data_IF_464407107238
#
_entry.id   IF_464407107238
#
_cell.length_a   1.000
_cell.length_b   1.000
_cell.length_c   1.000
_cell.angle_alpha   90.00
_cell.angle_beta   90.00
_cell.angle_gamma   90.00
#
_symmetry.space_group_name_H-M   'P 1'
#
loop_
_entity.id
_entity.type
_entity.pdbx_description
1 polymer ?
#
# COMPACT_ATOMS: atom_id res chain seq x y z
N UNK A 1 53.20 -20.46 27.93
CA UNK A 1 55.05 -21.37 28.00
C UNK A 1 55.17 -21.23 26.50
N UNK A 2 56.05 -21.87 26.12
CA UNK A 2 56.82 -21.52 24.56
C UNK A 2 55.60 -21.22 23.60
N UNK A 3 56.05 -20.93 22.27
CA UNK A 3 56.81 -20.24 21.45
C UNK A 3 57.36 -20.98 20.11
N UNK A 4 57.24 -21.14 19.14
CA UNK A 4 58.18 -21.13 17.82
C UNK A 4 59.21 -22.44 17.39
N UNK A 5 58.72 -22.80 16.79
CA UNK A 5 59.71 -23.33 15.44
C UNK A 5 58.80 -23.85 13.97
N UNK A 6 58.78 -23.98 13.31
CA UNK A 6 60.01 -23.63 12.47
C UNK A 6 60.34 -24.64 11.72
N UNK A 7 60.83 -24.81 10.66
CA UNK A 7 60.62 -24.43 9.24
C UNK A 7 60.58 -25.59 7.83
N UNK A 8 60.00 -25.28 6.72
CA UNK A 8 60.52 -25.68 5.31
C UNK A 8 60.97 -27.53 4.71
N UNK A 9 61.29 -27.80 4.09
CA UNK A 9 60.89 -26.83 2.41
C UNK A 9 61.34 -28.73 1.16
N UNK A 10 61.08 -28.58 -0.01
CA UNK A 10 61.83 -29.14 -0.83
C UNK A 10 61.70 -30.61 -1.02
N UNK A 11 61.58 -31.05 -2.31
CA UNK A 11 61.81 -31.72 -3.72
C UNK A 11 60.60 -32.42 -4.22
N UNK A 12 59.79 -33.07 -5.38
CA UNK A 12 60.83 -33.02 -6.70
C UNK A 12 59.75 -34.24 -7.00
N UNK A 13 59.25 -33.46 -8.63
CA UNK A 13 59.23 -33.60 -9.71
C UNK A 13 59.87 -34.79 -10.76
N UNK A 14 59.34 -35.33 -11.95
CA UNK A 14 59.31 -35.86 -13.23
C UNK A 14 59.31 -37.28 -13.52
N UNK A 15 59.48 -37.75 -14.97
CA UNK A 15 59.42 -38.82 -15.74
C UNK A 15 58.83 -39.50 -15.19
N UNK A 16 57.04 -40.58 -15.91
CA UNK A 16 56.81 -40.81 -17.28
C UNK A 16 57.46 -41.64 -17.57
N UNK A 17 56.57 -42.45 -18.69
CA UNK A 17 56.53 -43.93 -19.67
C UNK A 17 56.00 -44.83 -19.47
N UNK A 18 55.59 -45.15 -20.15
CA UNK A 18 55.50 -46.97 -21.16
C UNK A 18 55.13 -48.47 -20.35
N UNK A 19 53.80 -48.38 -20.63
CA UNK A 19 54.00 -50.01 -21.09
C UNK A 19 52.25 -50.05 -20.77
N UNK A 20 51.39 -50.51 -21.53
CA UNK A 20 51.68 -51.68 -23.20
C UNK A 20 51.77 -53.17 -22.55
N UNK A 21 50.21 -53.60 -22.90
CA UNK A 21 49.49 -54.80 -23.31
C UNK A 21 48.53 -54.75 -23.79
N UNK A 22 48.85 -55.61 -25.48
CA UNK A 22 48.02 -55.52 -26.41
C UNK A 22 46.88 -56.70 -26.27
N UNK A 23 45.46 -56.81 -26.79
CA UNK A 23 44.66 -57.12 -27.11
C UNK A 23 44.63 -58.55 -27.61
N UNK A 24 44.34 -59.33 -26.87
CA UNK A 24 43.12 -60.45 -27.51
C UNK A 24 41.76 -60.55 -28.06
N UNK A 25 41.57 -60.77 -29.30
CA UNK A 25 40.15 -60.92 -29.88
C UNK A 25 39.42 -62.22 -29.53
N UNK A 26 38.10 -62.24 -28.64
CA UNK A 26 37.15 -63.45 -28.79
C UNK A 26 36.59 -63.21 -30.32
N UNK A 27 35.66 -64.17 -30.55
CA UNK A 27 34.89 -64.31 -31.99
C UNK A 27 33.65 -63.81 -32.30
N UNK A 28 33.18 -63.43 -32.96
CA UNK A 28 31.80 -61.92 -33.15
C UNK A 28 31.01 -62.82 -32.69
N UNK A 29 30.05 -62.67 -32.09
CA UNK A 29 28.46 -62.89 -31.95
C UNK A 29 27.63 -62.20 -32.58
N UNK A 30 26.50 -63.02 -32.64
CA UNK A 30 25.25 -62.21 -33.51
C UNK A 30 24.83 -60.99 -33.50
N UNK A 31 23.95 -60.34 -34.04
CA UNK A 31 23.79 -58.81 -33.68
C UNK A 31 23.01 -58.95 -32.47
N UNK A 32 23.10 -58.08 -31.77
CA UNK A 32 22.24 -57.79 -30.52
C UNK A 32 21.05 -56.50 -30.73
N UNK A 33 20.80 -57.06 -30.45
CA UNK A 33 19.08 -56.23 -31.27
C UNK A 33 19.55 -54.72 -30.25
N UNK A 34 19.39 -53.45 -30.76
CA UNK A 34 19.47 -52.26 -30.26
C UNK A 34 18.91 -52.30 -29.15
N UNK A 35 19.21 -52.12 -28.05
CA UNK A 35 18.56 -51.33 -27.02
C UNK A 35 17.39 -50.09 -27.03
N UNK A 36 16.60 -50.15 -27.04
CA UNK A 36 15.89 -49.08 -26.75
C UNK A 36 16.38 -47.41 -26.06
N UNK A 37 16.76 -46.85 -26.72
CA UNK A 37 17.28 -45.13 -25.85
C UNK A 37 16.31 -45.05 -24.91
N UNK A 38 16.47 -44.77 -23.54
CA UNK A 38 15.71 -44.34 -22.31
C UNK A 38 15.09 -42.82 -23.09
N UNK A 39 13.89 -43.09 -22.90
CA UNK A 39 12.56 -42.16 -23.32
C UNK A 39 12.98 -40.96 -22.84
N UNK A 40 13.59 -39.65 -23.35
CA UNK A 40 13.72 -38.57 -22.83
C UNK A 40 12.10 -37.88 -21.72
N UNK A 41 11.97 -38.56 -20.51
CA UNK A 41 10.48 -37.96 -20.19
C UNK A 41 10.86 -36.12 -19.90
N UNK A 42 9.99 -35.58 -20.60
CA UNK A 42 9.35 -34.40 -20.45
C UNK A 42 9.70 -33.84 -19.41
N UNK A 43 10.39 -32.68 -18.92
CA UNK A 43 10.63 -32.12 -17.80
C UNK A 43 8.73 -31.44 -17.46
N UNK A 44 8.27 -31.85 -16.30
CA UNK A 44 6.92 -30.68 -16.70
C UNK A 44 7.18 -29.22 -17.05
N UNK A 45 6.76 -28.37 -17.64
CA UNK A 45 6.85 -26.99 -18.07
C UNK A 45 6.90 -26.39 -17.04
N UNK A 46 8.13 -25.80 -16.53
CA UNK A 46 8.41 -25.00 -14.94
C UNK A 46 7.47 -23.65 -15.39
N UNK A 47 6.81 -23.45 -14.42
CA UNK A 47 5.88 -21.97 -15.01
C UNK A 47 7.13 -20.80 -15.10
N UNK A 48 6.83 -21.08 -16.36
CA UNK A 48 7.32 -19.64 -17.62
C UNK A 48 6.33 -18.26 -16.92
N UNK A 49 7.27 -18.04 -16.00
CA UNK A 49 6.49 -16.83 -14.85
C UNK A 49 6.15 -15.40 -16.18
N UNK A 50 5.46 -14.88 -16.60
CA UNK A 50 5.40 -14.20 -17.86
C UNK A 50 5.56 -12.82 -16.77
N UNK A 51 6.52 -11.79 -17.48
CA UNK A 51 6.98 -10.60 -17.05
C UNK A 51 5.37 -9.66 -16.19
N UNK A 52 5.39 -8.96 -15.57
CA UNK A 52 4.44 -8.81 -14.82
C UNK A 52 3.75 -7.75 -15.98
N UNK A 53 2.32 -7.84 -16.07
CA UNK A 53 1.77 -7.38 -16.83
C UNK A 53 1.78 -5.78 -16.38
N UNK A 54 1.81 -4.68 -17.67
CA UNK A 54 1.97 -3.04 -17.28
C UNK A 54 0.38 -2.76 -16.40
N UNK A 55 1.00 -2.14 -15.01
CA UNK A 55 -0.35 -1.92 -13.65
C UNK A 55 -1.63 -1.00 -14.35
N UNK A 56 -1.22 -0.52 -15.53
CA UNK A 56 -1.77 0.84 -16.20
C UNK A 56 -1.84 0.17 -17.76
N UNK A 57 -3.25 0.10 -18.21
CA UNK A 57 -3.16 -0.11 -19.94
C UNK A 57 -4.21 0.89 -20.27
N UNK A 58 -3.95 1.39 -21.26
CA UNK A 58 -4.86 2.21 -21.82
C UNK A 58 -6.41 1.57 -22.66
N UNK A 59 -7.44 2.32 -22.03
CA UNK A 59 -8.61 2.06 -22.05
C UNK A 59 -9.59 2.73 -23.48
N UNK A 60 -10.85 2.64 -23.63
CA UNK A 60 -11.70 3.35 -24.24
C UNK A 60 -12.98 3.60 -22.98
N UNK A 61 -13.63 4.81 -23.44
CA UNK A 61 -14.52 4.94 -22.74
C UNK A 61 -15.91 4.00 -23.27
N UNK A 62 -15.64 3.20 -24.16
CA UNK A 62 -16.75 2.18 -24.48
C UNK A 62 -16.96 1.11 -23.54
N UNK A 63 -15.74 0.54 -23.00
CA UNK A 63 -15.03 -0.04 -21.90
C UNK A 63 -15.87 0.24 -20.41
N UNK A 64 -15.80 1.38 -20.64
CA UNK A 64 -17.02 1.82 -19.03
C UNK A 64 -18.31 1.66 -19.21
N UNK A 65 -18.35 -0.09 -18.54
CA UNK A 65 -20.19 -0.32 -18.47
C UNK A 65 -20.74 0.98 -17.36
N UNK A 66 -21.94 1.57 -18.24
CA UNK A 66 -23.18 1.97 -17.89
C UNK A 66 -22.81 3.46 -18.10
N UNK A 67 -21.20 3.65 -18.93
CA UNK A 67 -21.14 5.64 -19.05
C UNK A 67 -22.35 6.35 -19.81
N UNK A 68 -22.69 5.36 -20.90
CA UNK A 68 -23.15 6.39 -21.09
C UNK A 68 -25.05 6.33 -20.71
N UNK A 69 -25.50 5.72 -19.99
CA UNK A 69 -26.21 6.11 -19.07
C UNK A 69 -26.48 6.37 -18.01
N UNK A 70 -24.99 6.77 -17.36
CA UNK A 70 -24.86 7.54 -15.61
C UNK A 70 -25.19 8.83 -15.80
N UNK A 71 -25.74 9.75 -15.22
CA UNK A 71 -25.62 11.03 -14.94
C UNK A 71 -24.08 11.22 -14.45
N UNK A 72 -23.46 12.46 -15.31
CA UNK A 72 -21.92 12.63 -15.32
C UNK A 72 -21.71 13.80 -13.82
N UNK A 73 -23.23 14.87 -13.99
CA UNK A 73 -23.52 15.91 -13.20
C UNK A 73 -22.77 15.56 -11.68
N UNK A 74 -23.04 14.53 -11.18
CA UNK A 74 -22.32 14.73 -9.24
C UNK A 74 -20.83 14.21 -10.02
N UNK A 75 -20.43 13.43 -10.92
CA UNK A 75 -19.04 13.56 -11.39
C UNK A 75 -18.44 14.65 -11.45
N UNK A 76 -18.90 15.71 -11.87
CA UNK A 76 -18.30 17.18 -12.44
C UNK A 76 -18.50 17.66 -10.55
N UNK A 77 -19.24 17.82 -10.04
CA UNK A 77 -19.29 18.75 -9.13
C UNK A 77 -18.14 17.97 -7.79
N UNK A 78 -18.17 16.48 -7.86
CA UNK A 78 -17.17 16.45 -7.04
C UNK A 78 -15.28 16.63 -7.44
N UNK A 79 -15.35 16.89 -8.87
CA UNK A 79 -14.33 16.67 -9.41
C UNK A 79 -13.50 18.38 -9.34
N UNK A 80 -14.89 19.72 -9.26
CA UNK A 80 -14.70 21.07 -8.58
C UNK A 80 -13.77 21.31 -7.35
N UNK A 81 -14.92 19.92 -6.75
CA UNK A 81 -14.39 20.24 -5.17
C UNK A 81 -12.93 19.73 -4.93
N UNK A 82 -12.41 18.77 -5.37
CA UNK A 82 -10.86 18.41 -6.10
C UNK A 82 -10.14 19.52 -5.82
N UNK A 83 -10.63 20.07 -7.45
CA UNK A 83 -10.07 21.31 -8.19
C UNK A 83 -9.61 22.35 -7.00
N UNK A 84 -10.28 22.28 -5.94
CA UNK A 84 -9.77 23.09 -4.47
C UNK A 84 -8.47 22.95 -4.18
N UNK A 85 -7.78 21.62 -4.34
CA UNK A 85 -6.57 21.82 -4.18
C UNK A 85 -5.60 21.12 -5.31
N UNK A 86 -6.02 20.19 -6.20
CA UNK A 86 -5.61 20.27 -7.25
C UNK A 86 -5.44 21.47 -8.47
N UNK A 87 -5.74 21.90 -8.47
CA UNK A 87 -5.18 23.21 -9.16
C UNK A 87 -3.84 23.88 -8.44
N UNK A 88 -3.17 23.49 -7.58
CA UNK A 88 -1.94 23.76 -6.49
C UNK A 88 -1.05 23.32 -7.46
N UNK A 89 -0.84 21.94 -8.37
CA UNK A 89 -0.41 21.16 -9.48
C UNK A 89 -0.55 21.53 -10.51
N UNK A 90 0.78 21.62 -11.50
CA UNK A 90 0.96 22.31 -12.79
C UNK A 90 0.30 21.36 -14.00
N UNK A 91 0.22 19.85 -13.46
CA UNK A 91 -0.39 18.85 -14.34
C UNK A 91 -2.25 19.13 -14.56
N UNK A 92 -2.76 19.53 -13.27
CA UNK A 92 -3.94 19.70 -12.93
C UNK A 92 -4.79 20.99 -13.28
N UNK A 93 -3.54 21.82 -13.69
CA UNK A 93 -4.45 23.41 -13.59
C UNK A 93 -5.68 23.45 -14.94
N UNK A 94 -4.81 23.14 -16.21
CA UNK A 94 -5.40 23.20 -17.47
C UNK A 94 -6.89 22.45 -17.32
N UNK A 95 -7.34 21.27 -17.17
CA UNK A 95 -8.34 20.64 -16.76
C UNK A 95 -9.18 21.21 -15.89
N UNK A 96 -8.68 21.74 -14.82
CA UNK A 96 -9.47 22.46 -13.32
C UNK A 96 -9.73 23.88 -13.64
N UNK A 97 -9.12 24.43 -14.58
CA UNK A 97 -9.81 25.89 -15.55
C UNK A 97 -10.67 25.51 -16.49
N UNK A 98 -10.78 24.52 -17.28
CA UNK A 98 -11.78 24.09 -18.03
C UNK A 98 -13.07 23.77 -17.57
N UNK A 99 -12.85 22.92 -16.15
CA UNK A 99 -13.80 22.66 -15.38
C UNK A 99 -14.62 23.76 -15.25
N UNK A 100 -14.10 24.56 -14.62
CA UNK A 100 -14.68 25.53 -13.65
C UNK A 100 -15.53 26.52 -15.08
N UNK A 101 -14.48 26.37 -16.18
CA UNK A 101 -15.68 27.46 -17.57
C UNK A 101 -16.09 26.46 -18.58
N UNK A 102 -16.69 25.54 -18.14
CA UNK A 102 -17.45 24.38 -18.60
C UNK A 102 -18.91 24.90 -19.09
N UNK A 103 -19.45 25.33 -17.36
CA UNK A 103 -20.63 26.18 -17.85
C UNK A 103 -22.06 24.53 -18.28
N UNK A 104 -21.87 23.43 -18.43
CA UNK A 104 -22.35 22.85 -19.11
C UNK A 104 -23.65 22.40 -18.19
N UNK A 105 -24.44 21.98 -18.97
CA UNK A 105 -25.89 21.79 -18.27
C UNK A 105 -26.63 20.86 -18.99
N UNK A 106 -26.21 19.28 -19.58
CA UNK A 106 -26.64 18.57 -19.79
C UNK A 106 -25.47 16.92 -20.01
N UNK A 107 -26.22 16.57 -19.24
CA UNK A 107 -25.77 14.97 -19.48
C UNK A 107 -25.04 14.28 -20.86
N UNK A 108 -25.23 14.40 -21.81
CA UNK A 108 -24.89 14.56 -23.33
C UNK A 108 -23.42 15.55 -23.25
N UNK A 109 -23.58 16.51 -22.92
CA UNK A 109 -22.55 17.44 -23.28
C UNK A 109 -21.37 17.37 -22.54
N UNK A 110 -21.62 16.86 -21.04
CA UNK A 110 -20.78 16.37 -19.67
C UNK A 110 -19.72 14.94 -20.02
N UNK A 111 -20.76 14.13 -21.07
CA UNK A 111 -19.82 12.89 -21.50
C UNK A 111 -18.81 13.22 -23.07
N UNK A 112 -18.76 14.27 -22.97
CA UNK A 112 -18.46 14.80 -24.60
C UNK A 112 -16.83 15.31 -24.09
N UNK A 113 -16.91 16.77 -22.75
CA UNK A 113 -16.54 17.16 -22.69
C UNK A 113 -15.53 16.17 -21.22
N UNK A 114 -15.86 14.93 -20.71
CA UNK A 114 -15.45 14.34 -20.02
C UNK A 114 -13.92 13.05 -20.95
N UNK A 115 -14.94 12.68 -22.07
CA UNK A 115 -14.52 12.38 -22.91
C UNK A 115 -13.04 13.12 -23.97
N UNK A 116 -13.37 14.18 -24.01
CA UNK A 116 -12.44 15.18 -24.53
C UNK A 116 -10.71 15.34 -23.71
N UNK A 117 -11.23 15.71 -22.27
CA UNK A 117 -10.61 15.96 -21.09
C UNK A 117 -9.87 14.83 -20.40
N UNK A 118 -10.29 13.64 -20.41
CA UNK A 118 -9.69 12.76 -19.97
C UNK A 118 -9.43 10.92 -20.89
N UNK A 119 -8.56 10.42 -20.59
CA UNK A 119 -8.55 9.35 -21.37
C UNK A 119 -8.07 8.27 -20.37
N UNK A 120 -9.42 7.32 -20.23
CA UNK A 120 -9.18 6.15 -18.99
C UNK A 120 -8.09 5.13 -19.69
N UNK A 121 -7.71 4.56 -18.31
CA UNK A 121 -7.00 3.31 -18.03
C UNK A 121 -7.64 2.62 -17.40
N UNK A 122 -7.17 1.13 -17.72
CA UNK A 122 -7.42 0.14 -16.71
C UNK A 122 -6.54 -0.45 -16.25
N UNK A 123 -7.11 -0.36 -14.80
CA UNK A 123 -5.75 -1.14 -14.04
C UNK A 123 -5.90 -2.62 -14.12
N UNK A 124 -4.68 -3.48 -14.20
CA UNK A 124 -4.43 -4.77 -13.97
C UNK A 124 -3.48 -5.38 -13.03
N UNK A 125 -3.82 -6.43 -12.40
CA UNK A 125 -3.10 -6.77 -11.07
C UNK A 125 -1.69 -7.72 -11.89
N UNK A 126 -0.79 -7.83 -11.08
CA UNK A 126 0.29 -8.42 -10.95
C UNK A 126 0.07 -9.95 -12.05
N UNK A 127 -0.80 -10.76 -11.78
CA UNK A 127 -1.32 -12.22 -12.44
C UNK A 127 -1.81 -11.69 -13.21
N UNK A 128 -2.20 -10.57 -13.93
CA UNK A 128 -3.30 -10.29 -15.34
C UNK A 128 -4.29 -10.24 -14.91
N UNK A 129 -4.77 -10.50 -13.82
CA UNK A 129 -6.46 -10.12 -13.31
C UNK A 129 -6.80 -8.63 -13.80
N UNK A 130 -8.21 -8.24 -14.11
CA UNK A 130 -8.74 -7.20 -13.91
C UNK A 130 -9.98 -7.06 -13.40
N UNK A 131 -9.87 -7.79 -12.04
CA UNK A 131 -10.75 -7.93 -10.61
C UNK A 131 -10.49 -7.57 -9.49
N UNK A 132 -11.10 -6.62 -8.84
CA UNK A 132 -10.55 -6.11 -7.31
C UNK A 132 -11.73 -5.70 -6.17
N UNK A 133 -10.84 -5.95 -5.39
CA UNK A 133 -12.42 -5.24 -3.66
C UNK A 133 -12.52 -4.25 -4.03
N UNK A 134 -13.90 -3.97 -3.88
CA UNK A 134 -14.38 -2.35 -3.43
C UNK A 134 -15.12 -2.63 -1.91
N UNK A 135 -14.47 -1.43 -1.11
CA UNK A 135 -15.21 -1.16 -0.03
C UNK A 135 -15.71 -0.38 0.57
N UNK A 136 -16.46 -0.42 1.46
CA UNK A 136 -17.10 1.27 1.68
C UNK A 136 -16.81 1.50 3.02
N UNK A 137 -16.32 3.12 3.05
CA UNK A 137 -16.14 3.64 4.62
C UNK A 137 -17.63 4.61 4.67
N UNK A 138 -17.20 5.09 6.00
CA UNK A 138 -18.57 6.48 5.80
C UNK A 138 -17.82 7.13 6.99
N UNK A 139 -18.84 8.49 7.28
CA UNK A 139 -18.20 9.18 8.48
C UNK A 139 -19.57 8.95 9.86
N UNK A 140 -19.23 8.44 10.80
CA UNK A 140 -20.29 8.55 11.79
C UNK A 140 -21.11 9.42 12.30
N UNK A 141 -22.19 9.53 12.78
CA UNK A 141 -22.67 10.50 13.78
C UNK A 141 -22.45 10.36 15.00
N UNK A 142 -22.19 10.65 15.83
CA UNK A 142 -22.13 10.62 17.60
C UNK A 142 -22.97 11.45 18.11
N UNK A 143 -23.93 10.77 19.13
CA UNK A 143 -23.97 11.72 20.30
C UNK A 143 -23.58 12.11 21.22
N UNK A 144 -23.39 14.31 21.09
CA UNK A 144 -22.49 14.36 22.25
C UNK A 144 -22.82 15.63 22.52
N UNK A 145 -21.80 15.86 23.33
CA UNK A 145 -22.08 17.82 24.09
C UNK A 145 -20.89 18.08 24.44
N UNK A 146 -20.28 19.04 24.53
CA UNK A 146 -19.37 20.26 24.30
C UNK A 146 -18.74 20.16 25.93
N UNK A 147 -19.72 19.76 27.07
CA UNK A 147 -19.12 19.63 28.31
C UNK A 147 -19.32 18.39 28.35
N UNK A 148 -18.70 17.84 29.51
CA UNK A 148 -18.93 16.21 30.72
C UNK A 148 -20.20 16.39 31.40
N UNK A 149 -20.84 15.21 30.74
CA UNK A 149 -22.06 14.74 31.47
C UNK A 149 -21.89 13.25 32.04
N UNK A 150 -23.46 13.17 32.61
CA UNK A 150 -23.24 11.37 32.83
C UNK A 150 -24.46 10.67 31.20
N UNK A 151 -24.37 11.60 30.93
CA UNK A 151 -25.00 11.09 29.06
C UNK A 151 -23.79 11.16 28.50
N UNK A 152 -22.90 11.98 28.42
CA UNK A 152 -21.74 12.54 27.58
C UNK A 152 -20.46 12.31 28.32
N UNK A 153 -19.98 11.08 29.01
CA UNK A 153 -18.84 10.79 29.66
C UNK A 153 -17.70 10.33 29.26
N UNK A 154 -17.42 10.17 27.73
CA UNK A 154 -16.45 9.60 26.90
C UNK A 154 -15.66 10.79 26.11
N UNK A 155 -14.81 11.01 26.39
CA UNK A 155 -13.92 12.83 25.75
C UNK A 155 -13.48 11.88 24.62
N UNK A 156 -13.21 12.85 23.71
CA UNK A 156 -12.63 13.00 21.86
C UNK A 156 -11.76 13.34 22.05
N UNK A 157 -10.50 13.39 22.06
CA UNK A 157 -9.28 14.13 22.02
C UNK A 157 -8.66 14.38 20.75
N UNK A 158 -8.07 15.92 20.74
CA UNK A 158 -6.89 16.07 19.66
C UNK A 158 -5.79 15.40 20.02
N UNK A 159 -4.64 15.26 19.03
CA UNK A 159 -3.09 15.52 19.38
C UNK A 159 -2.71 15.98 20.72
N UNK A 160 -2.08 15.17 21.46
CA UNK A 160 -1.44 15.39 22.68
C UNK A 160 0.20 16.60 22.55
N UNK A 161 -0.33 17.84 23.27
CA UNK A 161 0.50 18.53 23.43
C UNK A 161 2.28 17.26 23.54
N UNK A 162 2.06 16.24 24.11
CA UNK A 162 3.22 15.49 24.43
C UNK A 162 3.94 14.80 23.10
N UNK A 163 3.01 14.72 21.62
CA UNK A 163 2.97 13.53 20.97
C UNK A 163 4.10 14.00 20.30
N UNK A 164 5.53 13.40 20.04
CA UNK A 164 6.50 14.47 19.00
C UNK A 164 6.08 12.74 17.90
N UNK A 165 6.50 13.31 16.72
CA UNK A 165 6.40 12.80 15.66
C UNK A 165 7.78 13.11 15.31
N UNK A 166 8.73 11.73 14.86
CA UNK A 166 10.19 11.92 14.43
C UNK A 166 10.06 11.58 13.05
N UNK A 167 10.23 12.39 12.27
CA UNK A 167 10.43 12.17 10.74
C UNK A 167 12.23 12.01 10.05
N UNK A 168 12.79 11.07 10.29
CA UNK A 168 13.83 10.75 9.74
C UNK A 168 14.32 11.47 8.08
N UNK A 169 13.28 11.27 7.11
CA UNK A 169 13.60 10.79 5.68
C UNK A 169 14.73 12.22 5.03
N UNK A 170 14.82 13.16 5.96
CA UNK A 170 15.99 14.27 5.19
C UNK A 170 17.23 13.38 5.56
N UNK A 171 17.54 12.48 6.15
CA UNK A 171 18.95 12.45 7.03
C UNK A 171 19.16 10.53 5.93
N UNK A 172 17.93 9.90 6.29
CA UNK A 172 17.71 9.01 5.66
C UNK A 172 16.16 8.43 5.00
N UNK A 173 16.84 8.85 3.19
CA UNK A 173 15.44 8.39 2.60
C UNK A 173 15.13 6.97 2.52
N UNK A 174 15.67 6.24 2.96
CA UNK A 174 15.10 4.54 3.58
C UNK A 174 13.90 4.86 4.01
N UNK A 175 14.04 5.83 5.08
CA UNK A 175 13.01 6.09 6.42
C UNK A 175 11.85 6.62 5.79
N UNK A 176 11.77 7.37 4.73
CA UNK A 176 10.35 7.82 4.48
C UNK A 176 9.13 7.55 4.70
N UNK A 177 8.62 6.19 4.85
CA UNK A 177 7.72 5.38 4.96
C UNK A 177 7.60 5.12 6.39
N UNK A 178 8.20 5.46 7.15
CA UNK A 178 8.52 4.97 8.85
C UNK A 178 8.37 6.55 9.52
N UNK A 179 7.61 6.30 10.39
CA UNK A 179 6.80 7.52 11.20
C UNK A 179 6.92 6.97 12.70
N UNK A 180 7.72 7.14 13.49
CA UNK A 180 8.03 7.08 14.78
C UNK A 180 7.39 8.50 15.61
N UNK A 181 6.09 7.70 16.34
CA UNK A 181 5.33 8.34 17.23
C UNK A 181 5.68 8.60 19.11
N UNK A 182 6.41 9.34 19.45
CA UNK A 182 6.47 8.88 20.79
C UNK A 182 6.33 10.11 21.40
N UNK A 183 6.66 10.02 23.19
CA UNK A 183 7.22 10.79 24.18
C UNK A 183 8.18 10.87 24.42
N UNK A 184 8.73 12.38 25.53
CA UNK A 184 9.91 12.52 25.99
C UNK A 184 9.63 12.10 27.34
N UNK A 185 10.90 10.73 27.71
CA UNK A 185 10.79 10.61 29.44
C UNK A 185 12.50 10.32 29.42
N UNK A 186 12.71 11.80 30.46
CA UNK A 186 13.93 12.10 30.54
C UNK A 186 14.72 12.47 29.24
N UNK A 187 15.78 12.04 28.98
CA UNK A 187 16.56 11.95 27.68
C UNK A 187 16.35 11.62 26.52
N UNK A 188 15.12 10.85 26.22
CA UNK A 188 14.84 9.38 25.92
C UNK A 188 13.49 9.76 24.89
N UNK A 189 13.59 9.41 23.73
CA UNK A 189 11.80 9.23 23.24
C UNK A 189 11.56 7.37 23.72
N UNK A 190 10.23 7.63 24.00
CA UNK A 190 9.24 6.25 23.91
C UNK A 190 8.46 6.20 22.94
N UNK A 191 8.17 4.96 22.85
CA UNK A 191 6.51 4.75 22.68
C UNK A 191 5.70 5.84 22.98
N UNK A 192 4.51 6.25 22.20
CA UNK A 192 3.41 6.98 22.92
C UNK A 192 2.63 5.64 23.33
N UNK A 193 1.75 6.33 24.40
CA UNK A 193 0.65 4.79 25.03
C UNK A 193 -0.40 4.51 24.77
N UNK A 194 -0.34 3.04 24.42
CA UNK A 194 -1.00 2.50 23.92
C UNK A 194 -2.74 2.95 24.61
N UNK A 195 -3.29 2.14 23.62
CA UNK A 195 -5.32 2.57 23.69
C UNK A 195 -4.99 2.10 25.41
N UNK A 196 -5.20 1.14 25.62
CA UNK A 196 -5.26 0.42 27.30
C UNK A 196 -4.58 1.36 28.27
N UNK A 197 -3.24 1.94 28.20
CA UNK A 197 -2.71 3.04 29.18
C UNK A 197 -3.15 4.22 28.90
N UNK A 198 -3.17 4.30 27.99
CA UNK A 198 -3.79 5.99 28.15
C UNK A 198 -5.54 6.19 28.46
N UNK A 199 -6.30 4.98 28.43
CA UNK A 199 -7.31 5.25 29.06
C UNK A 199 -7.12 5.71 31.02
N UNK A 200 -6.26 5.18 31.24
CA UNK A 200 -5.82 5.46 32.97
C UNK A 200 -5.25 6.87 32.75
N UNK A 201 -4.90 7.62 31.90
CA UNK A 201 -4.38 9.54 31.69
C UNK A 201 -5.52 10.33 31.33
N UNK A 202 -6.83 9.59 31.23
CA UNK A 202 -7.83 10.41 30.18
C UNK A 202 -8.31 11.39 31.14
N UNK A 203 -8.63 10.92 32.80
CA UNK A 203 -9.51 12.03 33.68
C UNK A 203 -8.29 13.31 33.87
N UNK A 204 -6.82 13.14 33.90
CA UNK A 204 -5.81 14.13 33.92
C UNK A 204 -5.53 15.02 32.49
N UNK A 205 -6.23 14.81 31.57
CA UNK A 205 -6.03 15.34 30.43
C UNK A 205 -8.16 15.64 30.17
N UNK A 206 -8.54 15.58 30.70
CA UNK A 206 -10.27 16.39 30.44
C UNK A 206 -10.19 17.50 30.05
N UNK A 207 -9.54 18.34 30.33
CA UNK A 207 -9.84 19.78 29.93
C UNK A 207 -9.11 20.04 28.36
N UNK A 208 -8.46 18.92 28.06
CA UNK A 208 -8.10 18.69 26.39
C UNK A 208 -8.96 18.07 25.73
N UNK A 209 -10.34 17.89 25.67
CA UNK A 209 -11.29 17.22 24.77
C UNK A 209 -12.01 18.12 24.20
N UNK A 210 -12.00 17.92 23.10
CA UNK A 210 -12.70 18.57 22.03
C UNK A 210 -14.28 18.31 22.01
N UNK A 211 -14.82 17.42 22.26
CA UNK A 211 -16.07 17.06 22.57
C UNK A 211 -16.12 15.55 23.21
N UNK A 212 -17.10 15.45 23.67
CA UNK A 212 -17.81 14.45 24.73
C UNK A 212 -18.96 13.20 23.87
N UNK A 213 -18.71 12.36 23.92
CA UNK A 213 -19.40 11.55 23.33
C UNK A 213 -20.55 10.71 24.37
N UNK A 214 -21.67 10.25 24.20
CA UNK A 214 -22.28 9.45 25.13
C UNK A 214 -22.39 7.76 24.80
N UNK A 215 -21.38 7.21 23.88
CA UNK A 215 -21.13 6.23 23.40
C UNK A 215 -20.03 5.37 23.59
N UNK A 216 -19.07 4.81 23.73
CA UNK A 216 -17.72 4.24 23.81
C UNK A 216 -17.59 3.24 22.42
N UNK A 217 -18.23 2.96 22.59
CA UNK A 217 -18.42 1.75 21.17
C UNK A 217 -18.43 2.40 20.00
N UNK A 218 -19.02 3.22 19.88
CA UNK A 218 -19.27 4.36 18.49
C UNK A 218 -18.13 5.28 18.62
N UNK A 219 -17.78 5.87 19.90
CA UNK A 219 -16.07 6.65 19.74
C UNK A 219 -15.34 5.67 19.06
N UNK A 220 -15.10 4.30 19.17
CA UNK A 220 -14.28 3.29 19.02
C UNK A 220 -14.47 2.78 17.42
N UNK A 221 -15.30 3.00 16.82
CA UNK A 221 -16.07 2.97 15.10
C UNK A 221 -15.25 3.88 14.70
N UNK A 222 -16.18 5.38 15.28
CA UNK A 222 -15.67 6.76 14.72
C UNK A 222 -13.91 6.63 14.59
N UNK A 223 -13.13 5.93 15.43
CA UNK A 223 -11.45 5.79 15.20
C UNK A 223 -11.09 4.77 14.68
N UNK A 224 -11.93 3.67 14.37
CA UNK A 224 -11.35 2.39 12.78
C UNK A 224 -12.06 3.50 11.44
N UNK A 225 -12.88 4.05 11.86
CA UNK A 225 -13.20 4.92 10.56
C UNK A 225 -12.13 5.73 9.95
N UNK A 226 -11.60 7.04 11.02
CA UNK A 226 -10.91 7.63 11.11
C UNK A 226 -11.07 9.19 10.95
N UNK A 227 -12.52 9.30 10.52
CA UNK A 227 -13.15 10.70 10.83
C UNK A 227 -14.97 10.37 11.58
N UNK A 228 -15.34 11.65 11.87
CA UNK A 228 -16.66 11.33 12.57
C UNK A 228 -16.91 13.14 12.67
N UNK A 229 -19.05 12.84 12.85
CA UNK A 229 -19.40 14.04 13.27
C UNK A 229 -19.76 13.87 14.87
N UNK A 230 -20.17 14.86 15.52
CA UNK A 230 -20.98 14.62 16.79
C UNK A 230 -21.82 15.89 16.72
N UNK A 231 -23.40 15.11 16.87
CA UNK A 231 -24.33 15.99 17.27
C UNK A 231 -24.65 16.55 18.41
N UNK A 232 -25.13 17.86 18.55
CA UNK A 232 -25.27 18.07 20.02
C UNK A 232 -26.84 18.61 20.09
N UNK A 233 -27.00 19.16 21.57
CA UNK A 233 -28.51 19.19 21.89
C UNK A 233 -29.02 20.23 21.28
N UNK A 234 -28.28 21.19 20.80
CA UNK A 234 -28.90 22.19 19.86
C UNK A 234 -29.23 22.03 18.24
N UNK A 235 -28.75 20.35 18.10
CA UNK A 235 -29.49 20.49 16.84
C UNK A 235 -27.65 20.90 15.94
N UNK A 236 -27.07 21.73 16.23
CA UNK A 236 -25.46 21.34 15.44
C UNK A 236 -24.43 20.38 15.39
N UNK A 237 -23.34 20.17 14.85
CA UNK A 237 -22.73 19.29 13.92
C UNK A 237 -21.10 20.08 14.66
N UNK A 238 -20.29 18.92 15.24
CA UNK A 238 -18.42 19.22 15.30
C UNK A 238 -18.72 18.05 14.00
N UNK A 239 -17.15 18.57 13.58
CA UNK A 239 -16.21 17.56 12.52
C UNK A 239 -15.11 18.05 13.11
#
# INVERSE_FOLDING_TARGET
>A
MKRILIYLLITGLSFALANCTTTSVPPINAPQRCAALPTCVASPPGDVSLPPAPTMQAAQWDDLIGWETDDPAPVLAAFLDSCRVLAKQALWQPVCAAARAAGIQSSGALRTWFKTQFQPWVMVNADGSRTGMITGYFEPVLQGSRMPSRQNPYPVYGPPDDLITVDLSELYPELKHLRLRGRLEGKKIVPYYARSEWRQKESKHSQKAIVWVSNAVDLFFMQVQGSGQVALGDGSRIR
#
